data_IF_240855889863
#
_entry.id   IF_240855889863
#
_cell.length_a   1.000
_cell.length_b   1.000
_cell.length_c   1.000
_cell.angle_alpha   90.00
_cell.angle_beta   90.00
_cell.angle_gamma   90.00
#
_symmetry.space_group_name_H-M   'P 1'
#
loop_
_entity.id
_entity.type
_entity.pdbx_description
1 polymer ?
#
# COMPACT_ATOMS: atom_id res chain seq x y z
N UNK A 1 8.42 1.83 -23.16
CA UNK A 1 9.16 2.02 -21.66
C UNK A 1 9.98 1.89 -22.12
N UNK A 2 11.26 2.40 -21.79
CA UNK A 2 13.00 2.02 -21.56
C UNK A 2 13.09 1.55 -20.33
N UNK A 3 14.43 0.56 -20.05
CA UNK A 3 14.40 0.22 -19.05
C UNK A 3 15.89 0.88 -18.84
N UNK A 4 16.24 0.90 -17.33
CA UNK A 4 17.63 1.86 -16.62
C UNK A 4 17.91 3.41 -16.93
N UNK A 5 17.14 3.95 -16.70
CA UNK A 5 17.23 5.51 -15.73
C UNK A 5 18.45 5.81 -15.63
N UNK A 6 19.35 5.31 -14.89
CA UNK A 6 20.42 5.85 -14.27
C UNK A 6 21.71 5.96 -14.80
N UNK A 7 21.58 4.92 -15.87
CA UNK A 7 22.87 4.99 -16.97
C UNK A 7 23.08 5.32 -18.35
N UNK A 8 21.31 6.16 -18.50
CA UNK A 8 20.87 6.41 -19.99
C UNK A 8 20.63 8.03 -20.09
N UNK A 9 20.67 8.21 -19.34
CA UNK A 9 19.45 10.24 -19.54
C UNK A 9 20.08 11.20 -18.25
N UNK A 10 20.38 12.51 -18.48
CA UNK A 10 21.31 13.34 -17.72
C UNK A 10 20.42 14.69 -18.01
N UNK A 11 20.93 15.63 -17.30
CA UNK A 11 20.17 16.66 -17.79
C UNK A 11 21.27 17.87 -17.98
N UNK A 12 21.13 18.52 -19.23
CA UNK A 12 22.24 19.43 -19.45
C UNK A 12 21.41 20.92 -20.16
N UNK A 13 22.18 21.82 -20.29
CA UNK A 13 22.12 23.11 -20.36
C UNK A 13 22.40 23.52 -21.69
N UNK A 14 22.11 23.54 -22.91
CA UNK A 14 22.69 24.42 -24.07
C UNK A 14 22.69 25.45 -23.93
N UNK A 15 24.32 25.67 -24.64
CA UNK A 15 24.48 26.97 -24.82
C UNK A 15 24.28 28.30 -25.76
N UNK A 16 22.86 27.98 -25.98
CA UNK A 16 22.20 28.74 -26.94
C UNK A 16 21.18 28.60 -26.45
N UNK A 17 20.51 28.22 -25.62
CA UNK A 17 18.82 28.05 -24.84
C UNK A 17 19.02 28.16 -23.54
N UNK A 18 18.11 29.28 -22.61
CA UNK A 18 18.03 29.01 -21.48
C UNK A 18 17.32 28.01 -20.69
N UNK A 19 16.75 27.09 -21.52
CA UNK A 19 15.56 25.73 -21.01
C UNK A 19 16.46 24.45 -21.12
N UNK A 20 16.17 23.69 -19.74
CA UNK A 20 16.95 22.53 -19.91
C UNK A 20 16.71 21.87 -20.27
N UNK A 21 16.81 20.40 -20.58
CA UNK A 21 16.87 19.44 -21.49
C UNK A 21 16.92 17.98 -20.92
N UNK A 22 16.23 17.18 -21.41
CA UNK A 22 17.02 15.81 -20.82
C UNK A 22 17.28 14.94 -21.78
N UNK A 23 18.42 14.18 -21.81
CA UNK A 23 19.22 13.79 -22.86
C UNK A 23 19.94 12.08 -23.06
N UNK A 24 19.38 11.62 -23.86
CA UNK A 24 19.90 10.17 -23.39
C UNK A 24 21.49 10.16 -23.84
N UNK A 25 22.18 9.39 -22.65
CA UNK A 25 23.76 9.59 -22.73
C UNK A 25 24.40 8.93 -24.24
N UNK A 26 23.85 7.71 -24.52
CA UNK A 26 24.51 7.08 -25.34
C UNK A 26 24.52 7.35 -26.96
N UNK A 27 22.82 8.61 -26.87
CA UNK A 27 22.39 8.80 -28.77
C UNK A 27 22.66 9.99 -28.92
N UNK A 28 22.75 11.08 -27.90
CA UNK A 28 22.07 11.99 -27.03
C UNK A 28 20.78 12.88 -27.69
N UNK A 29 19.81 11.56 -28.05
CA UNK A 29 18.45 12.01 -28.13
C UNK A 29 17.28 12.39 -26.90
N UNK A 30 16.58 13.67 -26.83
CA UNK A 30 15.95 14.32 -26.59
C UNK A 30 15.12 13.77 -25.71
N UNK A 31 14.51 13.64 -24.64
CA UNK A 31 13.40 13.12 -23.78
C UNK A 31 12.09 13.61 -24.02
N UNK A 32 10.81 13.60 -24.96
CA UNK A 32 9.92 14.34 -25.00
C UNK A 32 8.86 13.78 -24.47
N UNK A 33 7.90 14.89 -23.59
CA UNK A 33 6.67 13.85 -23.26
C UNK A 33 5.13 14.81 -23.92
N UNK A 34 4.72 13.50 -24.09
CA UNK A 34 3.51 13.73 -24.57
C UNK A 34 2.10 13.19 -23.59
N UNK A 35 0.90 13.28 -23.93
CA UNK A 35 0.05 13.50 -22.95
C UNK A 35 -0.17 11.67 -22.39
N UNK A 36 0.17 11.39 -23.11
CA UNK A 36 -0.30 9.85 -22.70
C UNK A 36 1.49 8.66 -23.14
N UNK A 37 2.55 9.33 -23.19
CA UNK A 37 3.78 8.60 -23.72
C UNK A 37 4.69 9.63 -23.32
N UNK A 38 6.32 8.70 -23.28
CA UNK A 38 7.66 9.32 -23.02
C UNK A 38 8.14 8.81 -24.65
N UNK A 39 8.55 9.62 -25.24
CA UNK A 39 9.50 9.96 -26.72
C UNK A 39 11.12 9.80 -26.15
N UNK A 40 11.92 9.66 -27.18
CA UNK A 40 13.03 10.47 -27.49
C UNK A 40 13.24 10.53 -28.91
N UNK A 41 13.92 11.53 -29.07
CA UNK A 41 13.55 12.19 -30.28
C UNK A 41 14.69 12.72 -30.84
N UNK A 42 14.92 13.21 -32.24
CA UNK A 42 16.78 13.96 -32.77
C UNK A 42 16.21 15.40 -32.51
N UNK A 43 14.73 16.13 -33.40
CA UNK A 43 14.21 16.93 -33.08
C UNK A 43 14.12 18.20 -32.00
N UNK A 44 14.52 19.49 -31.87
CA UNK A 44 13.98 20.69 -31.08
C UNK A 44 12.88 20.77 -30.66
N UNK A 45 11.76 20.44 -30.46
CA UNK A 45 10.43 21.30 -30.32
C UNK A 45 10.62 21.84 -28.61
N UNK A 46 10.20 22.56 -29.20
CA UNK A 46 10.64 23.98 -27.34
C UNK A 46 9.53 23.93 -26.67
N UNK A 47 8.15 22.87 -27.21
CA UNK A 47 7.37 22.83 -26.10
C UNK A 47 7.84 21.56 -25.27
N UNK A 48 7.92 20.46 -25.69
CA UNK A 48 7.68 18.95 -25.06
C UNK A 48 9.59 18.46 -25.11
N UNK A 49 10.06 19.09 -25.48
CA UNK A 49 11.46 18.64 -24.94
C UNK A 49 12.02 19.84 -23.98
N UNK A 50 11.34 20.65 -23.51
CA UNK A 50 12.32 21.75 -22.41
C UNK A 50 11.43 21.32 -20.95
N UNK A 51 12.72 21.67 -20.15
CA UNK A 51 12.22 21.13 -18.87
C UNK A 51 12.32 21.98 -18.05
N UNK A 52 11.67 22.52 -16.97
CA UNK A 52 11.76 23.29 -15.65
C UNK A 52 12.31 22.61 -14.57
N UNK A 53 13.42 22.87 -13.82
CA UNK A 53 13.97 22.15 -12.47
C UNK A 53 13.42 23.15 -11.29
N UNK A 54 12.52 22.56 -10.24
CA UNK A 54 12.03 23.16 -9.32
C UNK A 54 13.12 22.29 -7.96
N UNK A 55 13.37 23.02 -7.30
CA UNK A 55 13.92 23.03 -6.31
C UNK A 55 13.33 22.76 -5.40
N UNK A 56 13.36 21.52 -4.15
CA UNK A 56 12.89 21.08 -3.16
C UNK A 56 13.36 21.46 -2.12
N UNK A 57 15.03 21.64 -2.26
CA UNK A 57 15.68 21.69 -1.07
C UNK A 57 17.10 21.41 -1.61
N UNK A 58 18.42 21.71 -1.01
CA UNK A 58 19.97 21.70 -1.15
C UNK A 58 20.14 20.55 -2.03
N UNK A 59 19.61 19.36 -2.24
CA UNK A 59 19.76 17.92 -2.69
C UNK A 59 18.61 17.61 -3.46
N UNK A 60 17.39 18.15 -3.14
CA UNK A 60 16.04 17.15 -4.23
C UNK A 60 15.68 17.99 -5.30
N UNK A 61 15.60 17.90 -6.36
CA UNK A 61 14.92 18.26 -7.43
C UNK A 61 13.59 17.90 -7.87
N UNK A 62 12.69 18.12 -8.46
CA UNK A 62 11.60 17.75 -9.53
C UNK A 62 11.69 18.55 -10.67
N UNK A 63 11.29 17.42 -12.28
CA UNK A 63 11.79 18.32 -12.99
C UNK A 63 10.08 18.34 -13.54
N UNK A 64 9.49 19.21 -14.67
CA UNK A 64 8.50 19.52 -15.13
C UNK A 64 8.42 19.83 -16.21
N UNK A 65 7.87 19.57 -17.15
CA UNK A 65 7.40 19.80 -19.00
C UNK A 65 6.52 21.56 -18.14
N UNK A 66 5.58 22.17 -19.59
CA UNK A 66 4.95 22.92 -19.38
C UNK A 66 3.53 22.38 -18.39
N UNK A 67 3.57 21.61 -18.83
CA UNK A 67 1.97 20.17 -18.69
C UNK A 67 2.41 19.53 -17.49
N UNK A 68 3.20 18.87 -17.28
CA UNK A 68 3.82 17.42 -16.76
C UNK A 68 4.87 17.39 -16.13
N UNK A 69 4.79 16.44 -14.41
CA UNK A 69 5.97 16.08 -13.85
C UNK A 69 6.36 15.38 -14.94
N UNK A 70 7.88 15.20 -14.26
CA UNK A 70 8.49 14.05 -15.26
C UNK A 70 8.92 12.66 -13.66
N UNK A 71 8.78 11.56 -13.69
CA UNK A 71 9.11 10.90 -12.22
C UNK A 71 9.74 9.76 -13.01
N UNK A 72 10.78 8.75 -12.34
CA UNK A 72 10.72 7.27 -12.00
C UNK A 72 9.78 6.39 -11.56
N UNK A 73 9.47 5.51 -12.75
CA UNK A 73 8.62 4.41 -12.17
C UNK A 73 9.43 3.02 -11.37
N UNK A 74 9.04 2.47 -10.51
CA UNK A 74 9.67 1.52 -9.87
C UNK A 74 10.46 0.51 -10.62
N UNK A 75 10.41 0.35 -12.01
CA UNK A 75 11.56 -0.48 -12.96
C UNK A 75 12.50 0.28 -13.60
N UNK A 76 12.69 1.96 -12.80
CA UNK A 76 13.20 2.86 -13.42
C UNK A 76 13.60 2.93 -15.06
N UNK A 77 12.23 3.42 -15.20
CA UNK A 77 11.36 3.95 -16.64
C UNK A 77 11.16 5.54 -16.06
N UNK A 78 11.49 6.03 -17.25
CA UNK A 78 10.60 7.84 -17.11
C UNK A 78 9.22 7.53 -17.71
N UNK A 79 8.36 7.83 -16.90
CA UNK A 79 7.06 8.47 -16.75
C UNK A 79 6.42 9.18 -16.52
N UNK A 80 5.15 9.71 -16.45
CA UNK A 80 4.35 10.81 -16.49
C UNK A 80 3.31 10.83 -15.20
N UNK A 81 3.71 12.08 -14.21
CA UNK A 81 2.37 12.37 -13.42
C UNK A 81 2.13 13.13 -13.48
N UNK A 82 0.87 12.70 -12.56
CA UNK A 82 -0.07 13.72 -12.15
C UNK A 82 0.17 15.30 -11.07
N UNK A 83 -0.22 16.38 -11.56
CA UNK A 83 0.17 17.99 -11.38
C UNK A 83 0.47 18.47 -10.40
N UNK A 84 0.78 16.68 -8.95
CA UNK A 84 1.14 17.37 -7.70
C UNK A 84 2.47 16.54 -7.12
N UNK A 85 3.50 17.01 -6.66
CA UNK A 85 4.74 16.11 -6.26
C UNK A 85 4.89 15.19 -5.54
N UNK A 86 4.82 13.95 -5.28
CA UNK A 86 4.70 12.51 -4.93
C UNK A 86 6.09 12.34 -4.43
N UNK A 87 6.31 11.62 -2.98
CA UNK A 87 7.48 11.90 -2.13
C UNK A 87 8.62 10.88 -3.52
N UNK A 88 7.99 10.11 -4.27
CA UNK A 88 8.91 9.60 -5.07
C UNK A 88 8.93 9.98 -6.68
N UNK A 89 8.73 11.22 -6.90
CA UNK A 89 8.71 12.20 -7.82
C UNK A 89 10.02 13.14 -8.11
N UNK A 90 10.87 12.60 -6.94
CA UNK A 90 12.06 13.49 -6.68
C UNK A 90 13.16 13.12 -7.20
N UNK A 91 14.47 13.61 -8.15
CA UNK A 91 15.77 13.62 -8.34
C UNK A 91 17.01 13.98 -7.50
N UNK A 92 17.99 13.44 -7.31
CA UNK A 92 18.87 14.26 -6.65
C UNK A 92 19.73 14.38 -7.75
N UNK A 93 20.75 15.80 -8.46
CA UNK A 93 21.54 15.80 -8.74
C UNK A 93 23.03 15.49 -8.41
N UNK A 94 23.43 15.00 -9.38
CA UNK A 94 24.96 14.69 -9.13
C UNK A 94 25.71 15.18 -10.09
N UNK A 95 26.69 16.07 -9.89
CA UNK A 95 27.13 17.48 -10.40
C UNK A 95 28.64 16.31 -11.40
N UNK A 96 28.53 16.79 -12.50
CA UNK A 96 29.74 16.06 -12.97
C UNK A 96 30.52 17.63 -13.86
N UNK A 97 31.69 17.29 -14.63
CA UNK A 97 32.32 18.17 -15.10
C UNK A 97 31.33 18.39 -16.79
N UNK A 98 30.87 19.44 -17.08
CA UNK A 98 29.84 20.27 -17.86
C UNK A 98 28.43 19.77 -17.62
N UNK A 99 27.97 19.34 -16.60
CA UNK A 99 26.53 18.71 -16.74
C UNK A 99 26.22 18.71 -15.66
N UNK A 100 24.96 17.92 -15.65
CA UNK A 100 24.30 17.18 -14.21
C UNK A 100 23.43 15.15 -14.64
N UNK A 101 24.23 14.86 -13.94
CA UNK A 101 24.01 13.61 -14.13
C UNK A 101 22.01 13.36 -13.11
N UNK A 102 21.04 13.23 -13.21
CA UNK A 102 20.01 12.49 -12.70
C UNK A 102 19.93 11.27 -12.05
N UNK A 103 20.44 11.05 -10.66
CA UNK A 103 20.00 10.14 -9.88
C UNK A 103 18.08 10.02 -9.62
N UNK A 104 17.72 8.83 -9.70
CA UNK A 104 16.51 8.43 -9.17
C UNK A 104 16.79 8.83 -7.79
N UNK A 105 15.33 8.80 -6.90
CA UNK A 105 15.66 9.03 -5.41
C UNK A 105 15.69 7.53 -4.74
N UNK A 106 16.61 6.38 -5.36
CA UNK A 106 17.10 5.35 -5.33
C UNK A 106 18.18 5.59 -3.66
N UNK A 107 18.13 5.34 -2.54
CA UNK A 107 19.13 4.69 -1.96
C UNK A 107 20.05 3.93 -2.55
N UNK A 108 20.91 4.34 -3.10
CA UNK A 108 22.23 3.91 -4.16
C UNK A 108 23.21 3.72 -3.62
N UNK A 109 23.66 2.83 -3.40
CA UNK A 109 23.96 1.86 -1.66
C UNK A 109 24.89 0.83 -2.41
N UNK A 110 26.28 0.83 -2.10
CA UNK A 110 27.32 -0.03 -2.75
C UNK A 110 27.64 -1.78 -1.98
N UNK A 111 27.70 -2.69 -2.42
CA UNK A 111 28.50 -3.67 -2.23
C UNK A 111 29.34 -4.48 -3.24
N UNK A 112 30.51 -4.56 -3.27
CA UNK A 112 31.14 -5.53 -4.32
C UNK A 112 30.81 -7.09 -4.45
N UNK A 113 30.08 -7.64 -5.42
CA UNK A 113 30.03 -9.00 -6.15
C UNK A 113 31.08 -10.71 -5.26
N UNK A 114 30.05 -10.84 -4.50
CA UNK A 114 31.28 -12.41 -3.95
C UNK A 114 30.75 -13.44 -4.70
N UNK A 115 31.42 -13.99 -5.30
CA UNK A 115 30.76 -15.32 -6.17
C UNK A 115 30.09 -16.24 -5.52
N UNK A 116 30.15 -16.56 -4.29
CA UNK A 116 29.80 -17.72 -3.20
C UNK A 116 28.33 -17.69 -3.22
N UNK A 117 27.43 -18.94 -4.38
CA UNK A 117 26.24 -18.90 -4.16
C UNK A 117 25.92 -19.88 -3.24
N UNK A 118 25.58 -19.58 -1.73
CA UNK A 118 25.36 -20.61 -0.77
C UNK A 118 23.19 -20.39 -0.81
N UNK A 119 22.85 -20.69 -0.60
CA UNK A 119 21.43 -21.21 -0.91
C UNK A 119 20.69 -20.84 0.46
N UNK A 120 19.66 -20.63 0.64
CA UNK A 120 19.42 -19.22 1.44
C UNK A 120 18.65 -20.07 2.69
N UNK A 121 19.53 -20.47 3.88
CA UNK A 121 19.08 -21.32 5.18
C UNK A 121 17.55 -20.39 5.27
N UNK A 122 16.47 -20.56 4.78
CA UNK A 122 15.09 -20.17 5.38
C UNK A 122 14.84 -21.86 6.46
N UNK A 123 14.86 -21.66 7.68
CA UNK A 123 14.74 -22.30 8.62
C UNK A 123 12.91 -21.94 9.16
N UNK A 124 12.00 -22.34 8.47
CA UNK A 124 10.52 -22.43 9.11
C UNK A 124 10.62 -23.40 10.54
N UNK A 125 10.32 -22.60 11.25
CA UNK A 125 10.35 -23.56 12.67
C UNK A 125 9.05 -23.00 13.19
N UNK A 126 7.80 -24.16 13.56
CA UNK A 126 6.86 -23.24 14.96
C UNK A 126 8.15 -23.51 15.95
N UNK A 127 7.62 -21.94 15.99
CA UNK A 127 8.20 -22.17 17.36
C UNK A 127 7.22 -20.21 17.82
N UNK A 128 6.96 -20.45 19.46
CA UNK A 128 6.00 -19.39 19.85
C UNK A 128 4.65 -19.59 19.04
N UNK A 129 4.08 -20.93 19.07
CA UNK A 129 3.10 -21.38 18.23
C UNK A 129 2.39 -20.84 17.02
N UNK A 130 3.31 -20.10 16.13
CA UNK A 130 2.94 -19.85 14.73
C UNK A 130 3.66 -20.02 13.90
N UNK A 131 3.67 -19.87 12.99
CA UNK A 131 5.00 -20.53 11.61
C UNK A 131 5.56 -18.52 11.77
N UNK A 132 6.68 -19.01 11.56
CA UNK A 132 7.27 -17.72 11.31
C UNK A 132 8.74 -18.22 10.78
N UNK A 133 9.49 -17.15 9.93
CA UNK A 133 10.26 -17.32 9.17
C UNK A 133 11.56 -16.15 9.62
N UNK A 134 12.77 -17.35 10.25
CA UNK A 134 14.13 -16.71 11.00
C UNK A 134 15.19 -16.18 9.95
N UNK A 135 15.34 -14.92 9.30
CA UNK A 135 16.02 -14.53 8.55
C UNK A 135 17.44 -14.60 9.17
N UNK A 136 18.77 -14.84 8.99
CA UNK A 136 20.06 -14.13 9.63
C UNK A 136 20.89 -13.35 8.76
N UNK A 137 21.64 -12.24 9.60
CA UNK A 137 22.40 -11.35 8.79
C UNK A 137 21.81 -10.33 7.75
N UNK A 138 20.12 -10.02 7.92
CA UNK A 138 19.55 -9.54 6.60
C UNK A 138 20.00 -8.20 7.07
N UNK A 139 19.23 -7.36 5.43
CA UNK A 139 18.63 -5.91 5.88
C UNK A 139 17.28 -5.68 5.59
N UNK A 140 16.78 -4.94 6.08
CA UNK A 140 15.18 -4.55 6.03
C UNK A 140 15.05 -3.27 5.38
N UNK A 141 13.73 -3.00 5.05
CA UNK A 141 13.65 -0.82 4.23
C UNK A 141 12.00 -1.14 4.72
N UNK A 142 11.99 0.22 5.46
CA UNK A 142 10.90 0.93 5.74
C UNK A 142 9.63 1.07 4.59
N UNK A 143 10.60 1.30 3.46
CA UNK A 143 9.55 1.67 2.23
C UNK A 143 8.32 0.63 2.30
N UNK A 144 8.62 -0.60 2.30
CA UNK A 144 7.80 -1.37 1.78
C UNK A 144 7.89 -2.95 2.28
N UNK A 145 8.83 -3.05 3.31
CA UNK A 145 9.35 -4.20 4.32
C UNK A 145 10.09 -5.21 3.61
N UNK A 146 10.68 -4.98 2.37
CA UNK A 146 11.48 -5.75 1.81
C UNK A 146 12.53 -6.60 2.66
N UNK A 147 12.81 -7.47 2.66
CA UNK A 147 13.85 -8.10 3.65
C UNK A 147 14.85 -8.81 2.18
N UNK A 148 16.19 -8.00 2.75
CA UNK A 148 17.44 -8.54 1.43
C UNK A 148 18.36 -9.30 2.08
N UNK A 149 18.56 -10.21 1.57
CA UNK A 149 19.49 -11.35 2.35
C UNK A 149 20.87 -11.24 1.63
N UNK A 150 22.02 -11.50 2.57
CA UNK A 150 23.32 -11.65 2.38
C UNK A 150 23.62 -12.39 0.47
N UNK A 151 23.09 -13.20 0.11
CA UNK A 151 23.34 -13.96 -1.25
C UNK A 151 22.51 -12.79 -2.58
N UNK A 152 22.40 -11.96 -2.30
CA UNK A 152 21.16 -10.96 -2.95
C UNK A 152 20.00 -11.09 -3.51
N UNK A 153 19.47 -12.18 -2.58
CA UNK A 153 17.74 -12.76 -2.94
C UNK A 153 16.92 -11.49 -1.70
N UNK A 154 16.17 -10.75 -2.70
CA UNK A 154 15.10 -9.64 -2.13
C UNK A 154 13.84 -10.66 -2.06
N UNK A 155 13.60 -10.61 -0.62
CA UNK A 155 12.11 -10.96 0.04
C UNK A 155 11.26 -10.17 -0.07
N UNK A 156 10.38 -9.69 -1.13
CA UNK A 156 9.24 -8.33 -0.69
C UNK A 156 8.22 -8.93 0.14
N UNK A 157 7.47 -8.29 0.89
CA UNK A 157 6.84 -8.77 2.00
C UNK A 157 5.58 -9.74 1.54
N UNK A 158 5.44 -10.21 0.44
CA UNK A 158 4.29 -11.29 0.18
C UNK A 158 5.45 -12.69 -0.84
N UNK A 159 6.35 -11.93 -1.33
CA UNK A 159 7.46 -13.41 -1.68
C UNK A 159 8.08 -14.01 -0.13
N UNK A 160 7.97 -13.32 0.78
CA UNK A 160 8.70 -13.78 2.16
C UNK A 160 7.67 -15.30 2.35
N UNK A 161 6.83 -15.33 2.14
CA UNK A 161 5.74 -16.18 2.42
C UNK A 161 4.93 -17.08 1.25
N UNK A 162 5.41 -16.70 0.33
CA UNK A 162 5.70 -17.86 -0.98
C UNK A 162 6.76 -18.87 -1.10
N UNK A 163 7.88 -18.33 -0.40
CA UNK A 163 9.29 -19.06 -0.78
C UNK A 163 10.22 -18.57 -2.18
N UNK A 164 9.24 -18.10 -3.15
CA UNK A 164 9.38 -17.58 -4.47
C UNK A 164 10.02 -16.17 -4.35
N UNK A 165 11.12 -16.31 -3.84
CA UNK A 165 12.35 -15.34 -4.09
C UNK A 165 12.87 -14.57 -5.99
N UNK A 166 12.32 -13.76 -5.74
CA UNK A 166 12.67 -12.64 -6.91
C UNK A 166 14.12 -12.08 -6.95
N UNK A 167 15.20 -13.05 -7.94
CA UNK A 167 16.36 -12.64 -8.34
C UNK A 167 15.92 -11.07 -9.16
N UNK A 168 16.34 -10.01 -7.84
CA UNK A 168 15.83 -9.02 -8.78
C UNK A 168 17.59 -8.04 -7.94
N UNK A 169 18.26 -7.48 -8.98
CA UNK A 169 19.19 -6.37 -8.77
C UNK A 169 19.02 -5.37 -7.71
N UNK A 170 19.10 -5.68 -6.70
CA UNK A 170 18.92 -4.18 -5.82
C UNK A 170 20.56 -4.09 -4.63
N UNK A 171 20.37 -2.75 -5.28
CA UNK A 171 21.68 -2.12 -4.67
C UNK A 171 21.50 -1.42 -3.12
N UNK A 172 22.18 -2.40 -2.00
CA UNK A 172 22.24 -1.98 -0.52
C UNK A 172 23.69 -1.77 0.12
N UNK A 173 23.23 -0.56 1.22
CA UNK A 173 24.78 0.04 1.53
C UNK A 173 25.52 -0.72 2.40
N UNK A 174 26.44 -0.19 3.01
CA UNK A 174 27.27 -0.27 4.11
C UNK A 174 26.27 0.57 5.06
N UNK A 175 25.45 0.30 5.50
CA UNK A 175 24.78 1.66 6.71
C UNK A 175 25.50 1.19 8.15
N UNK A 176 25.94 2.75 8.91
CA UNK A 176 26.77 3.03 9.96
C UNK A 176 26.38 1.62 10.93
N UNK A 177 27.61 0.98 11.40
CA UNK A 177 27.13 -0.35 12.25
C UNK A 177 26.16 0.16 13.76
N UNK A 178 26.11 1.76 13.96
CA UNK A 178 25.05 2.04 15.18
C UNK A 178 23.71 1.64 14.54
N UNK A 179 23.51 1.51 13.33
CA UNK A 179 21.86 1.15 12.92
C UNK A 179 21.49 -0.40 12.87
N UNK A 180 22.96 -1.58 13.45
CA UNK A 180 22.79 -2.75 13.34
C UNK A 180 21.77 -3.16 14.96
N UNK A 181 21.01 -4.34 14.96
CA UNK A 181 20.42 -4.84 15.94
C UNK A 181 20.86 -6.78 15.59
N UNK A 182 21.00 -6.82 16.78
CA UNK A 182 21.31 -8.26 17.52
C UNK A 182 19.97 -9.31 16.79
N UNK A 183 18.87 -8.88 17.61
CA UNK A 183 17.59 -9.38 17.12
C UNK A 183 16.03 -8.44 17.00
N UNK A 184 15.28 -8.86 16.26
CA UNK A 184 14.53 -8.14 15.82
C UNK A 184 12.86 -8.70 15.73
N UNK A 185 11.75 -8.32 15.54
CA UNK A 185 10.46 -9.09 14.79
C UNK A 185 9.87 -7.96 14.03
N UNK A 186 9.89 -8.33 13.02
CA UNK A 186 8.98 -7.77 12.06
C UNK A 186 7.84 -7.87 11.91
N UNK A 187 7.17 -6.76 12.74
CA UNK A 187 5.51 -6.75 13.26
C UNK A 187 4.89 -5.35 11.71
N UNK A 188 6.27 -4.74 11.08
CA UNK A 188 5.90 -4.05 9.85
C UNK A 188 4.51 -2.74 10.02
N UNK A 189 4.08 -2.26 9.09
CA UNK A 189 3.11 -1.06 9.33
C UNK A 189 2.70 -0.37 8.04
N UNK A 190 1.99 -0.12 7.51
CA UNK A 190 1.84 0.87 6.22
C UNK A 190 0.94 2.35 6.51
N UNK A 191 1.24 2.90 5.98
CA UNK A 191 -0.03 4.73 5.26
C UNK A 191 -1.18 4.24 5.06
N UNK A 192 -1.22 3.35 4.42
CA UNK A 192 -2.63 2.82 3.64
C UNK A 192 -3.61 2.28 4.74
N UNK A 193 -4.58 2.51 4.97
CA UNK A 193 -5.38 1.31 6.42
C UNK A 193 -5.64 0.08 6.24
N UNK A 194 -6.21 -0.10 4.80
CA UNK A 194 -6.24 -1.74 3.96
C UNK A 194 -4.80 -2.62 4.64
N UNK A 195 -3.80 -2.01 4.21
CA UNK A 195 -2.28 -2.78 4.29
C UNK A 195 -2.20 -2.54 5.76
N UNK A 196 -2.49 -1.37 6.78
CA UNK A 196 -2.17 -1.61 7.75
C UNK A 196 -2.98 -2.71 8.72
N UNK A 197 -4.33 -2.73 7.93
CA UNK A 197 -5.44 -3.91 8.89
C UNK A 197 -5.03 -5.10 8.46
N UNK A 198 -4.87 -5.24 6.94
CA UNK A 198 -5.00 -7.24 6.66
C UNK A 198 -3.34 -7.33 6.44
N UNK A 199 -2.65 -6.45 5.96
CA UNK A 199 -1.13 -7.17 5.79
C UNK A 199 -0.57 -7.33 7.00
N UNK A 200 -0.70 -6.16 8.11
CA UNK A 200 0.70 -5.93 9.27
C UNK A 200 -0.37 -6.24 10.79
N UNK A 201 -1.40 -5.93 11.16
CA UNK A 201 -2.67 -5.18 12.12
C UNK A 201 -2.65 -6.95 12.98
N UNK A 202 -2.59 -8.37 12.10
CA UNK A 202 -2.85 -9.80 12.85
C UNK A 202 -1.66 -9.77 13.41
N UNK A 203 -0.23 -9.39 12.56
CA UNK A 203 0.79 -9.74 12.95
C UNK A 203 1.43 -8.99 14.37
N UNK A 204 0.77 -8.09 14.69
CA UNK A 204 0.70 -7.25 16.10
C UNK A 204 -0.15 -8.31 16.88
N UNK A 205 -0.77 -8.62 16.55
CA UNK A 205 -1.95 -9.50 17.31
C UNK A 205 -0.88 -11.03 17.88
N UNK A 206 -0.59 -11.62 16.89
CA UNK A 206 0.04 -12.81 17.00
C UNK A 206 1.69 -12.48 17.82
N UNK A 207 2.50 -11.65 17.61
CA UNK A 207 3.72 -11.79 18.18
C UNK A 207 3.30 -11.10 19.96
N UNK A 208 1.88 -10.99 20.31
CA UNK A 208 1.62 -10.03 21.78
C UNK A 208 1.85 -11.29 23.05
N UNK A 209 1.39 -13.13 21.91
CA UNK A 209 1.34 -14.30 22.72
C UNK A 209 2.71 -14.51 22.36
N UNK A 210 4.02 -14.37 21.99
CA UNK A 210 5.11 -15.05 22.06
C UNK A 210 5.75 -14.44 23.26
N UNK A 211 6.77 -15.56 23.97
CA UNK A 211 7.03 -15.63 25.27
C UNK A 211 8.47 -14.58 25.27
N UNK A 212 9.72 -14.20 24.12
CA UNK A 212 10.65 -13.71 24.08
C UNK A 212 9.61 -12.28 24.18
N UNK A 213 9.53 -11.60 25.40
CA UNK A 213 9.44 -10.28 25.56
C UNK A 213 10.88 -9.00 25.11
N UNK A 214 11.76 -9.73 25.13
CA UNK A 214 12.66 -8.69 25.14
C UNK A 214 13.33 -9.02 23.68
N UNK A 215 12.61 -9.13 22.50
CA UNK A 215 12.71 -9.47 21.22
C UNK A 215 12.09 -7.71 20.63
N UNK A 216 12.64 -7.32 20.03
CA UNK A 216 11.99 -5.65 20.06
C UNK A 216 11.21 -6.22 18.50
N UNK A 217 10.20 -5.07 18.45
CA UNK A 217 9.13 -5.20 17.63
C UNK A 217 9.45 -3.82 16.73
N UNK A 218 9.93 -4.20 14.94
CA UNK A 218 9.94 -2.96 14.00
C UNK A 218 8.43 -2.84 13.38
N UNK A 219 8.05 -1.36 13.30
CA UNK A 219 6.93 -0.84 12.71
C UNK A 219 7.46 0.30 11.92
N UNK A 220 6.75 1.01 11.20
CA UNK A 220 6.71 2.35 10.50
C UNK A 220 6.51 3.28 11.27
N UNK A 221 7.73 4.17 11.29
CA UNK A 221 7.30 5.77 12.20
C UNK A 221 6.05 6.30 11.84
N UNK A 222 4.71 6.78 11.95
CA UNK A 222 3.80 7.34 12.01
C UNK A 222 3.31 8.31 12.82
N UNK A 223 2.36 9.58 12.42
CA UNK A 223 1.69 10.47 12.89
C UNK A 223 -0.14 9.88 12.37
N UNK A 224 -0.09 8.79 11.50
CA UNK A 224 -1.52 8.19 11.83
C UNK A 224 -2.34 8.16 12.99
N UNK A 225 -3.41 8.87 13.47
CA UNK A 225 -4.29 8.36 14.54
C UNK A 225 -4.64 6.79 14.56
N UNK A 226 -4.99 6.28 13.20
CA UNK A 226 -5.22 5.16 13.12
C UNK A 226 -4.40 3.62 13.60
N UNK A 227 -2.97 4.00 13.21
CA UNK A 227 -1.73 3.17 13.29
C UNK A 227 -1.42 3.30 14.88
N UNK A 228 -1.49 4.37 15.49
CA UNK A 228 -1.36 4.55 16.84
C UNK A 228 -2.29 3.90 17.95
N UNK A 229 -3.56 4.46 17.64
CA UNK A 229 -4.43 3.57 18.41
C UNK A 229 -4.67 1.73 18.23
N UNK A 230 -4.34 1.24 16.77
CA UNK A 230 -4.22 -0.33 16.90
C UNK A 230 -2.91 -0.39 17.47
N UNK A 231 -1.96 -0.08 17.18
CA UNK A 231 -1.08 -0.55 18.61
C UNK A 231 -1.03 -0.38 20.12
N UNK A 232 -2.07 0.77 20.48
CA UNK A 232 -2.67 0.87 21.26
C UNK A 232 -3.81 -0.67 22.04
N UNK A 233 -3.96 -0.82 21.09
CA UNK A 233 -5.33 -1.84 20.75
C UNK A 233 -4.98 -3.13 21.54
N UNK A 234 -3.49 -3.29 21.10
CA UNK A 234 -3.19 -4.69 21.68
C UNK A 234 -2.26 -5.06 22.80
N UNK A 235 -2.52 -3.68 23.15
CA UNK A 235 -1.25 -3.75 24.83
C UNK A 235 0.12 -4.20 25.06
N UNK A 236 0.25 -3.89 23.98
CA UNK A 236 2.02 -4.78 23.64
C UNK A 236 3.37 -3.60 24.75
N UNK A 237 3.69 -4.44 25.71
CA UNK A 237 4.33 -4.67 26.61
C UNK A 237 5.82 -5.10 26.47
N UNK A 238 6.24 -4.30 24.74
CA UNK A 238 8.04 -3.95 24.70
C UNK A 238 8.53 -3.64 24.16
N UNK A 239 9.49 -3.16 24.12
CA UNK A 239 10.73 -2.32 22.76
C UNK A 239 9.89 -2.26 21.50
N UNK A 240 9.48 -1.36 20.65
CA UNK A 240 8.68 -0.90 19.78
C UNK A 240 10.03 0.09 19.25
N UNK A 241 10.90 -0.78 18.40
CA UNK A 241 11.53 0.81 17.25
C UNK A 241 11.11 1.22 15.83
N UNK A 242 10.64 1.95 16.20
CA UNK A 242 9.93 2.79 14.73
C UNK A 242 11.38 3.21 13.55
N UNK A 243 11.07 3.02 12.54
CA UNK A 243 11.28 3.10 11.08
C UNK A 243 10.58 4.53 10.32
N UNK A 244 12.01 5.31 10.02
CA UNK A 244 11.46 6.43 9.01
C UNK A 244 11.21 5.70 7.79
N UNK A 245 10.34 6.11 6.93
CA UNK A 245 9.83 5.49 5.77
C UNK A 245 11.08 5.34 4.63
N UNK A 246 11.92 5.78 4.82
CA UNK A 246 13.04 5.62 3.71
C UNK A 246 14.80 5.37 4.62
N UNK A 247 14.01 4.50 5.95
CA UNK A 247 15.49 4.32 6.43
C UNK A 247 15.59 2.50 5.79
N UNK A 248 16.62 1.96 6.46
CA UNK A 248 16.89 0.38 6.31
C UNK A 248 17.46 0.08 7.85
N UNK A 249 17.79 -0.68 7.94
CA UNK A 249 18.19 -1.65 9.25
C UNK A 249 19.21 -3.13 9.00
N UNK A 250 20.45 -3.45 9.84
CA UNK A 250 21.07 -4.61 9.23
C UNK A 250 20.52 -5.34 10.44
N UNK A 251 20.41 -6.94 10.53
CA UNK A 251 19.67 -7.76 11.60
C UNK A 251 20.25 -8.59 11.48
N UNK A 252 20.85 -9.16 12.58
CA UNK A 252 21.31 -10.47 12.74
C UNK A 252 20.59 -11.89 12.65
N UNK A 253 19.42 -11.56 13.37
CA UNK A 253 18.52 -12.61 13.60
C UNK A 253 17.49 -11.62 13.34
N UNK A 254 16.30 -11.59 12.17
CA UNK A 254 15.01 -11.17 11.88
C UNK A 254 14.00 -12.56 12.22
N UNK A 255 13.21 -12.32 12.76
CA UNK A 255 11.77 -12.90 12.85
C UNK A 255 10.60 -11.98 12.13
N UNK A 256 10.30 -12.93 11.39
CA UNK A 256 8.64 -12.40 10.41
C UNK A 256 7.98 -13.47 10.79
N UNK A 257 6.50 -12.93 11.57
CA UNK A 257 5.80 -13.61 11.68
C UNK A 257 4.94 -14.01 10.20
N UNK A 258 4.31 -15.63 9.93
CA UNK A 258 3.38 -15.67 8.88
C UNK A 258 2.23 -14.53 8.73
N UNK A 259 1.77 -13.72 7.85
CA UNK A 259 1.02 -12.99 7.03
C UNK A 259 -0.40 -13.87 7.20
N UNK A 260 -0.92 -13.48 8.40
CA UNK A 260 -2.52 -14.44 8.04
C UNK A 260 -3.85 -13.87 7.08
N UNK A 261 -3.39 -12.48 6.24
CA UNK A 261 -4.08 -12.36 5.22
C UNK A 261 -2.90 -11.43 4.28
N UNK A 262 -2.61 -12.32 3.23
CA UNK A 262 -1.73 -11.27 2.47
C UNK A 262 -2.56 -10.31 1.53
N UNK A 263 -1.73 -9.27 1.12
CA UNK A 263 -2.10 -7.98 -0.05
C UNK A 263 -3.15 -7.86 -1.04
N UNK A 264 -3.29 -8.81 -1.56
CA UNK A 264 -4.73 -9.13 -2.37
C UNK A 264 -5.97 -9.48 -1.76
N UNK A 265 -6.09 -9.33 -0.59
CA UNK A 265 -7.08 -9.87 0.76
C UNK A 265 -7.07 -12.07 0.58
N UNK A 266 -6.46 -12.45 0.29
CA UNK A 266 -6.62 -14.17 0.53
C UNK A 266 -6.60 -14.01 1.93
N UNK A 267 -7.34 -14.80 2.85
CA UNK A 267 -6.66 -14.68 4.07
C UNK A 267 -6.17 -16.38 4.15
N UNK A 268 -4.98 -16.47 5.14
CA UNK A 268 -4.35 -17.89 4.28
C UNK A 268 -4.21 -18.31 6.03
N UNK A 269 -4.43 -17.91 6.84
CA UNK A 269 -5.14 -18.28 8.17
C UNK A 269 -5.86 -18.15 9.31
N UNK A 270 -7.12 -18.34 8.60
CA UNK A 270 -8.45 -17.97 9.02
C UNK A 270 -8.84 -18.27 10.94
N UNK A 271 -8.17 -19.15 11.41
CA UNK A 271 -8.37 -19.21 13.04
C UNK A 271 -7.21 -18.08 13.37
N UNK A 272 -5.94 -17.38 13.00
CA UNK A 272 -5.43 -16.32 13.73
C UNK A 272 -6.58 -14.96 13.61
N UNK A 273 -7.21 -14.68 11.95
CA UNK A 273 -7.89 -13.78 11.94
C UNK A 273 -9.19 -13.71 12.98
N UNK A 274 -9.70 -14.91 13.12
CA UNK A 274 -11.17 -15.21 14.36
C UNK A 274 -10.27 -14.81 15.28
N UNK A 275 -9.37 -15.55 16.08
CA UNK A 275 -8.93 -14.83 17.48
C UNK A 275 -8.43 -13.11 17.14
N UNK A 276 -7.49 -12.73 16.08
CA UNK A 276 -7.55 -11.21 16.21
C UNK A 276 -8.77 -10.49 16.62
N UNK A 277 -9.69 -10.99 16.12
CA UNK A 277 -10.79 -9.87 15.46
C UNK A 277 -11.64 -10.18 16.72
N UNK A 278 -11.99 -11.35 17.38
CA UNK A 278 -12.71 -11.84 18.79
C UNK A 278 -12.07 -10.57 20.15
N UNK A 279 -10.88 -10.48 19.72
CA UNK A 279 -10.49 -10.29 20.83
C UNK A 279 -10.43 -8.40 20.72
N UNK A 280 -10.37 -8.12 19.28
CA UNK A 280 -10.81 -6.39 19.83
C UNK A 280 -12.55 -6.62 19.60
N UNK A 281 -12.91 -7.03 19.30
CA UNK A 281 -14.65 -7.06 19.10
C UNK A 281 -14.92 -7.24 21.12
N UNK A 282 -14.12 -7.83 21.61
CA UNK A 282 -14.20 -8.62 23.41
C UNK A 282 -13.69 -7.15 23.93
N UNK A 283 -12.72 -6.23 23.29
CA UNK A 283 -12.10 -5.14 24.15
C UNK A 283 -13.11 -3.70 23.70
N UNK A 284 -13.49 -3.79 22.49
CA UNK A 284 -14.30 -2.37 21.85
C UNK A 284 -15.80 -2.73 21.22
N UNK A 285 -16.26 -3.67 20.95
CA UNK A 285 -17.56 -4.15 20.79
C UNK A 285 -18.23 -4.29 21.48
N UNK A 286 -20.02 -4.06 21.37
CA UNK A 286 -20.98 -3.57 22.32
C UNK A 286 -21.10 -5.29 22.86
N UNK A 287 -22.05 -5.43 24.03
CA UNK A 287 -22.25 -6.82 24.60
C UNK A 287 -23.68 -6.95 24.01
N UNK A 288 -24.50 -6.00 23.57
CA UNK A 288 -25.83 -6.31 22.90
C UNK A 288 -25.63 -6.21 20.91
N UNK A 289 -25.39 -7.45 20.42
CA UNK A 289 -25.66 -7.09 18.72
C UNK A 289 -26.34 -7.25 18.27
N UNK A 290 -26.51 -5.74 17.49
CA UNK A 290 -27.55 -4.95 16.55
C UNK A 290 -27.00 -5.65 15.51
N UNK A 291 -28.22 -6.32 14.41
CA UNK A 291 -28.30 -6.50 12.76
C UNK A 291 -28.30 -5.13 11.94
N UNK A 292 -27.07 -4.08 11.81
CA UNK A 292 -27.02 -2.79 11.32
C UNK A 292 -26.49 -3.45 9.76
N UNK A 293 -27.33 -2.23 9.10
CA UNK A 293 -26.39 -2.56 7.51
C UNK A 293 -26.07 -0.94 7.32
N UNK A 294 -24.89 -1.08 6.53
CA UNK A 294 -24.41 0.21 6.41
C UNK A 294 -23.60 0.44 5.19
N UNK A 295 -23.94 1.66 4.81
CA UNK A 295 -23.74 2.34 3.42
C UNK A 295 -22.88 2.95 4.00
N UNK A 296 -21.40 2.61 3.64
CA UNK A 296 -20.09 3.62 3.96
C UNK A 296 -20.25 4.48 2.26
N UNK A 297 -20.69 5.58 2.93
CA UNK A 297 -20.36 7.28 2.02
C UNK A 297 -19.01 7.53 2.04
N UNK A 298 -19.10 7.99 0.48
CA UNK A 298 -17.43 8.92 0.31
C UNK A 298 -17.61 10.28 0.39
N UNK A 299 -18.58 11.31 0.80
CA UNK A 299 -19.03 12.45 0.58
C UNK A 299 -18.31 13.47 0.95
N UNK A 300 -16.94 13.50 2.00
CA UNK A 300 -16.00 14.21 2.38
C UNK A 300 -14.78 13.42 1.77
N UNK A 301 -14.43 12.21 0.91
CA UNK A 301 -13.54 11.81 0.36
C UNK A 301 -13.42 12.93 -0.58
N UNK A 302 -11.69 13.65 -0.81
CA UNK A 302 -12.07 14.67 -2.12
C UNK A 302 -11.65 13.77 -3.61
N UNK A 303 -11.25 12.35 -3.42
CA UNK A 303 -11.29 11.21 -4.88
C UNK A 303 -12.49 10.23 -4.85
N UNK A 304 -12.95 10.32 -5.92
CA UNK A 304 -13.69 8.83 -6.30
C UNK A 304 -14.98 9.07 -5.11
N UNK A 305 -15.76 9.74 -5.40
CA UNK A 305 -17.28 10.10 -5.29
C UNK A 305 -18.32 9.59 -6.25
N UNK A 306 -18.79 9.19 -6.01
CA UNK A 306 -20.61 8.50 -6.46
C UNK A 306 -21.23 10.46 -7.01
N UNK A 307 -21.52 10.33 -8.16
CA UNK A 307 -22.60 11.72 -8.45
C UNK A 307 -23.69 11.38 -8.74
N UNK A 308 -24.27 10.25 -8.35
CA UNK A 308 -26.00 9.92 -7.84
C UNK A 308 -25.71 9.02 -6.22
N UNK A 309 -24.52 8.84 -5.45
CA UNK A 309 -24.26 8.48 -3.57
C UNK A 309 -25.57 8.85 -3.53
N UNK A 310 -26.45 9.70 -3.33
CA UNK A 310 -27.51 9.95 -2.61
C UNK A 310 -28.72 9.08 -2.81
N UNK A 311 -28.72 8.89 -4.51
CA UNK A 311 -29.65 8.37 -4.73
C UNK A 311 -29.48 6.87 -4.34
N UNK A 312 -28.19 6.48 -4.21
CA UNK A 312 -28.08 4.89 -4.11
C UNK A 312 -28.32 4.69 -2.53
N UNK A 313 -28.05 5.90 -1.96
CA UNK A 313 -28.24 5.71 -0.24
C UNK A 313 -29.98 5.75 0.13
N UNK A 314 -30.70 6.73 -0.61
CA UNK A 314 -32.16 6.49 -0.84
C UNK A 314 -32.50 5.26 -1.05
N UNK A 315 -32.34 4.52 -2.14
CA UNK A 315 -32.68 2.67 -1.96
C UNK A 315 -31.91 2.12 -0.98
N UNK A 316 -30.88 2.49 -0.17
CA UNK A 316 -30.40 0.89 0.78
C UNK A 316 -31.50 1.75 1.66
N UNK A 317 -31.24 2.70 2.13
CA UNK A 317 -32.68 3.03 3.49
C UNK A 317 -33.53 2.40 3.06
N UNK A 318 -34.58 2.18 1.95
CA UNK A 318 -35.52 1.22 2.15
C UNK A 318 -35.59 0.01 2.67
N UNK A 319 -34.38 -0.49 2.39
CA UNK A 319 -33.87 -2.20 2.99
C UNK A 319 -33.56 -2.08 4.63
N UNK A 320 -33.26 -0.67 4.95
CA UNK A 320 -32.97 -0.44 6.45
C UNK A 320 -31.37 -0.01 6.61
N UNK A 321 -30.91 0.24 5.30
CA UNK A 321 -29.24 0.62 5.46
C UNK A 321 -29.16 2.35 6.22
N UNK A 322 -28.15 2.21 7.00
CA UNK A 322 -27.85 3.76 7.37
C UNK A 322 -26.48 4.10 6.72
N UNK A 323 -26.66 5.54 6.92
CA UNK A 323 -25.06 6.26 5.88
C UNK A 323 -24.04 5.88 6.99
N UNK A 324 -23.17 5.41 6.74
CA UNK A 324 -21.37 5.56 7.90
C UNK A 324 -20.36 6.27 7.47
N UNK A 325 -19.68 7.57 7.48
CA UNK A 325 -18.99 8.22 7.41
C UNK A 325 -17.63 7.78 8.11
N UNK A 326 -16.71 6.94 7.76
CA UNK A 326 -15.44 6.04 8.11
C UNK A 326 -13.91 7.30 8.54
N UNK A 327 -14.09 8.31 7.58
CA UNK A 327 -13.22 9.03 7.97
C UNK A 327 -13.41 10.21 9.38
N UNK A 328 -12.64 9.78 10.14
CA UNK A 328 -12.72 10.64 11.23
C UNK A 328 -12.90 9.76 12.62
N UNK A 329 -13.79 8.26 12.35
CA UNK A 329 -14.04 7.72 13.36
C UNK A 329 -12.80 6.87 13.68
N UNK A 330 -12.17 6.68 15.22
CA UNK A 330 -11.45 6.04 15.95
C UNK A 330 -11.15 4.39 15.56
N UNK A 331 -10.13 3.90 15.26
CA UNK A 331 -10.78 2.43 14.97
C UNK A 331 -11.54 1.84 16.16
N UNK A 332 -11.47 2.07 17.87
CA UNK A 332 -12.65 1.39 18.08
C UNK A 332 -14.06 1.95 18.27
N UNK A 333 -14.35 3.23 17.52
CA UNK A 333 -15.79 3.14 16.63
C UNK A 333 -15.52 2.67 15.52
N UNK A 334 -15.03 2.51 14.39
CA UNK A 334 -14.83 1.15 13.24
C UNK A 334 -15.08 -0.32 13.63
N UNK A 335 -14.34 -0.59 14.58
CA UNK A 335 -14.44 -2.24 15.52
C UNK A 335 -16.05 -1.90 15.61
N UNK A 336 -16.38 -1.31 16.73
CA UNK A 336 -18.02 -1.09 16.91
C UNK A 336 -18.90 -1.69 16.18
N UNK A 337 -18.71 -0.41 15.03
CA UNK A 337 -20.00 -0.10 13.74
C UNK A 337 -19.97 -1.32 13.02
N UNK A 338 -19.05 -2.43 12.98
CA UNK A 338 -18.99 -2.99 12.19
C UNK A 338 -18.82 -4.79 12.70
N UNK A 339 -18.65 -4.59 14.21
CA UNK A 339 -19.36 -5.68 14.99
C UNK A 339 -20.47 -6.19 14.72
N UNK A 340 -21.37 -5.17 14.83
CA UNK A 340 -23.18 -5.55 14.31
C UNK A 340 -23.41 -5.27 13.03
N UNK A 341 -22.94 -5.65 12.39
CA UNK A 341 -22.81 -5.21 10.14
C UNK A 341 -23.26 -6.89 9.95
N UNK A 342 -24.50 -6.97 9.53
CA UNK A 342 -25.10 -7.85 8.95
C UNK A 342 -25.24 -7.59 7.50
N UNK A 343 -25.16 -6.67 7.31
CA UNK A 343 -24.96 -6.20 5.34
C UNK A 343 -24.09 -4.80 5.49
N UNK A 344 -23.13 -4.60 4.47
CA UNK A 344 -22.77 -3.76 3.97
C UNK A 344 -22.11 -3.04 2.84
N UNK A 345 -22.53 -1.86 2.05
CA UNK A 345 -22.91 -1.46 0.74
C UNK A 345 -21.39 -0.59 0.65
N UNK A 346 -21.19 -0.04 -0.31
CA UNK A 346 -20.18 1.06 -0.35
C UNK A 346 -19.30 0.97 -1.83
N UNK A 347 -18.84 2.22 -2.18
CA UNK A 347 -17.68 2.36 -3.06
C UNK A 347 -16.64 2.15 -3.24
N UNK A 348 -15.55 0.80 -3.86
CA UNK A 348 -14.39 0.17 -3.58
C UNK A 348 -13.48 1.15 -3.29
N UNK A 349 -12.84 0.73 -2.14
CA UNK A 349 -11.69 1.75 -0.81
C UNK A 349 -11.44 1.01 0.60
N UNK A 350 -10.49 1.69 0.82
CA UNK A 350 -10.14 0.80 2.38
C UNK A 350 -11.61 0.98 3.74
N UNK A 351 -12.31 1.60 3.19
CA UNK A 351 -13.47 1.19 4.11
C UNK A 351 -13.83 -0.54 4.18
N UNK A 352 -13.99 -1.11 3.46
CA UNK A 352 -14.04 -2.69 3.47
C UNK A 352 -13.18 -3.17 4.21
N UNK A 353 -11.85 -3.15 4.46
CA UNK A 353 -10.73 -3.61 5.47
C UNK A 353 -11.81 -4.18 6.60
N UNK A 354 -12.76 -2.74 7.01
CA UNK A 354 -13.40 -3.62 8.48
C UNK A 354 -13.90 -5.04 8.24
N UNK A 355 -14.74 -5.17 7.34
CA UNK A 355 -15.28 -6.52 6.79
C UNK A 355 -14.71 -7.34 7.60
N UNK A 356 -13.27 -7.37 8.21
CA UNK A 356 -12.53 -8.28 9.07
C UNK A 356 -13.73 -8.64 10.49
N UNK A 357 -14.30 -7.09 10.63
CA UNK A 357 -15.29 -6.90 12.20
C UNK A 357 -16.84 -7.63 11.92
N UNK A 358 -16.74 -7.85 10.65
CA UNK A 358 -18.67 -8.07 10.12
C UNK A 358 -18.94 -9.05 11.05
N UNK A 359 -20.24 -9.75 11.10
CA UNK A 359 -21.29 -10.56 11.57
C UNK A 359 -20.71 -11.76 10.72
N UNK A 360 -20.87 -13.11 10.98
CA UNK A 360 -20.67 -14.07 10.21
C UNK A 360 -21.77 -13.69 8.95
N UNK A 361 -22.08 -14.60 7.68
CA UNK A 361 -22.59 -14.53 6.49
C UNK A 361 -23.01 -12.99 6.29
N UNK A 362 -22.25 -11.60 6.76
CA UNK A 362 -22.69 -10.50 6.34
C UNK A 362 -22.66 -10.60 4.66
N UNK A 363 -23.88 -9.72 4.08
CA UNK A 363 -23.81 -9.49 2.78
C UNK A 363 -22.65 -7.99 2.71
N UNK A 364 -21.91 -8.44 1.70
CA UNK A 364 -21.26 -7.20 1.06
C UNK A 364 -21.08 -6.56 -0.89
N UNK A 365 -21.88 -5.51 -0.58
CA UNK A 365 -22.24 -4.81 -2.01
C UNK A 365 -21.20 -3.67 -2.21
N UNK A 366 -20.35 -4.15 -3.06
CA UNK A 366 -19.05 -3.46 -3.63
C UNK A 366 -19.54 -2.53 -5.20
N UNK A 367 -19.21 -1.20 -5.06
CA UNK A 367 -19.41 -0.62 -6.16
C UNK A 367 -18.16 -0.25 -6.94
N UNK A 368 -18.00 -1.08 -7.98
CA UNK A 368 -16.74 -1.01 -8.26
C UNK A 368 -16.66 -0.26 -10.21
N UNK A 369 -15.49 0.97 -10.06
CA UNK A 369 -15.34 1.15 -10.72
C UNK A 369 -15.28 0.60 -11.88
N UNK A 370 -15.64 0.80 -13.29
CA UNK A 370 -15.41 0.09 -14.45
C UNK A 370 -13.47 0.81 -15.24
N UNK A 371 -12.79 -0.69 -14.86
CA UNK A 371 -11.72 -0.07 -15.49
C UNK A 371 -10.95 -1.14 -15.63
N UNK A 372 -9.63 -1.18 -16.54
CA UNK A 372 -8.88 -2.13 -16.50
C UNK A 372 -7.77 -2.80 -15.57
N UNK A 373 -8.17 -1.75 -14.36
CA UNK A 373 -7.47 -2.43 -12.98
C UNK A 373 -8.86 -2.61 -12.00
N UNK A 374 -9.16 -4.34 -11.79
CA UNK A 374 -9.94 -4.27 -10.80
C UNK A 374 -9.70 -5.41 -10.27
N UNK A 375 -9.28 -4.65 -9.29
CA UNK A 375 -8.98 -5.46 -7.69
C UNK A 375 -10.00 -6.33 -7.13
N UNK A 376 -9.60 -7.57 -6.78
CA UNK A 376 -10.17 -8.55 -6.04
C UNK A 376 -10.39 -8.80 -4.43
N UNK A 377 -9.69 -7.79 -3.90
CA UNK A 377 -9.21 -7.49 -2.36
C UNK A 377 -10.57 -7.88 -1.88
N UNK A 378 -11.29 -7.57 -1.54
CA UNK A 378 -12.89 -7.38 -1.15
C UNK A 378 -13.32 -8.49 -1.48
N UNK A 379 -13.40 -9.23 -2.93
CA UNK A 379 -13.80 -9.89 -2.89
C UNK A 379 -13.17 -11.54 -1.68
N UNK A 380 -11.59 -11.67 -2.56
CA UNK A 380 -10.74 -12.85 -1.95
C UNK A 380 -11.36 -12.57 -0.01
N UNK A 381 -11.13 -11.50 0.59
CA UNK A 381 -11.34 -11.19 1.76
C UNK A 381 -12.75 -11.67 2.29
N UNK A 382 -13.74 -11.22 1.52
CA UNK A 382 -14.86 -11.68 1.95
C UNK A 382 -15.28 -13.30 1.74
N UNK A 383 -14.98 -14.17 0.63
CA UNK A 383 -14.30 -15.04 0.56
C UNK A 383 -14.30 -15.84 1.62
N UNK A 384 -12.76 -15.32 2.01
CA UNK A 384 -12.09 -15.94 3.38
C UNK A 384 -12.54 -16.16 4.22
N UNK A 385 -13.49 -14.97 4.81
CA UNK A 385 -14.47 -14.71 5.93
C UNK A 385 -15.46 -15.61 6.00
N UNK A 386 -15.93 -15.99 4.95
CA UNK A 386 -17.25 -16.51 4.60
C UNK A 386 -18.63 -15.77 4.86
N UNK A 387 -18.29 -14.17 4.11
CA UNK A 387 -19.69 -13.54 3.66
C UNK A 387 -19.80 -13.95 2.35
N UNK A 388 -21.43 -13.27 2.00
CA UNK A 388 -21.71 -13.30 1.10
C UNK A 388 -21.59 -12.11 0.16
N UNK A 389 -20.64 -12.19 -0.86
CA UNK A 389 -20.30 -10.91 -1.79
C UNK A 389 -20.88 -10.65 -2.93
N UNK A 390 -21.08 -9.53 -3.70
CA UNK A 390 -21.58 -8.73 -4.47
C UNK A 390 -21.20 -7.34 -4.82
N UNK A 391 -20.88 -7.48 -6.67
CA UNK A 391 -20.04 -6.57 -7.08
C UNK A 391 -21.02 -5.96 -8.43
N UNK A 392 -21.22 -4.53 -7.90
CA UNK A 392 -22.07 -4.08 -9.23
C UNK A 392 -21.07 -3.25 -9.99
N UNK A 393 -20.68 -2.98 -11.29
CA UNK A 393 -20.36 -2.33 -11.94
C UNK A 393 -20.49 -0.80 -11.96
N UNK A 394 -19.70 0.22 -11.42
CA UNK A 394 -20.35 1.72 -11.61
C UNK A 394 -19.27 2.28 -12.59
N UNK A 395 -19.98 3.14 -13.12
CA UNK A 395 -19.05 3.71 -14.35
C UNK A 395 -18.07 4.95 -14.24
N UNK A 396 -17.12 4.97 -14.75
CA UNK A 396 -15.76 5.72 -14.71
C UNK A 396 -14.95 4.93 -13.95
N UNK A 397 -13.88 5.65 -13.66
CA UNK A 397 -12.40 5.08 -13.13
C UNK A 397 -11.60 5.00 -11.83
N UNK A 398 -11.12 4.34 -11.49
CA UNK A 398 -10.52 4.76 -10.03
C UNK A 398 -9.80 6.31 -10.19
N UNK A 399 -9.48 7.12 -11.44
CA UNK A 399 -8.86 7.99 -11.40
C UNK A 399 -9.70 9.22 -12.08
N UNK A 400 -11.15 8.91 -11.99
CA UNK A 400 -11.92 9.70 -12.42
C UNK A 400 -12.63 10.53 -10.98
N UNK A 401 -13.34 11.82 -11.23
CA UNK A 401 -13.55 12.75 -10.23
C UNK A 401 -15.14 11.99 -10.11
N UNK A 402 -15.64 11.38 -11.42
CA UNK A 402 -16.84 10.95 -11.23
C UNK A 402 -17.50 9.77 -11.46
N UNK A 403 -17.84 9.19 -10.66
CA UNK A 403 -18.37 7.69 -10.56
C UNK A 403 -19.64 7.69 -10.32
N UNK A 404 -20.03 6.51 -11.76
CA UNK A 404 -22.29 6.54 -11.68
C UNK A 404 -22.59 5.20 -11.16
N UNK A 405 -23.36 4.66 -10.13
CA UNK A 405 -23.53 3.52 -9.45
C UNK A 405 -24.96 3.55 -10.62
N UNK A 406 -25.03 2.14 -10.90
CA UNK A 406 -25.81 1.11 -11.51
C UNK A 406 -27.08 1.06 -10.65
N UNK A 407 -27.73 1.75 -10.06
CA UNK A 407 -29.02 2.22 -8.76
C UNK A 407 -30.12 0.86 -9.55
N UNK A 408 -30.13 0.30 -10.70
CA UNK A 408 -30.84 -0.66 -10.80
C UNK A 408 -30.64 -2.16 -10.44
N UNK A 409 -29.15 -2.05 -10.74
CA UNK A 409 -28.09 -3.00 -9.92
C UNK A 409 -28.12 -3.10 -8.68
N UNK A 410 -28.34 -2.46 -8.91
CA UNK A 410 -28.55 -2.08 -6.67
C UNK A 410 -29.75 -2.77 -5.99
N UNK A 411 -31.02 -1.99 -6.20
CA UNK A 411 -32.19 -2.49 -6.31
C UNK A 411 -32.26 -4.04 -6.55
N UNK A 412 -32.25 -4.71 -7.42
CA UNK A 412 -32.15 -5.81 -8.14
C UNK A 412 -31.21 -6.53 -6.88
N UNK A 413 -29.81 -6.55 -6.52
CA UNK A 413 -29.07 -6.99 -5.77
C UNK A 413 -29.51 -6.78 -4.58
N UNK A 414 -29.96 -5.81 -4.07
CA UNK A 414 -31.28 -5.85 -2.59
C UNK A 414 -32.05 -6.84 -2.38
N UNK A 415 -32.91 -6.74 -3.57
CA UNK A 415 -34.01 -7.33 -3.72
C UNK A 415 -34.06 -8.92 -3.61
N UNK A 416 -32.79 -9.20 -4.26
CA UNK A 416 -32.67 -10.90 -4.39
C UNK A 416 -31.96 -11.21 -2.61
N UNK A 417 -30.92 -10.43 -1.70
CA UNK A 417 -30.33 -10.85 -0.56
C UNK A 417 -31.15 -10.81 0.46
N UNK A 418 -32.14 -9.54 0.55
CA UNK A 418 -32.79 -8.94 1.96
C UNK A 418 -33.93 -9.05 1.60
N UNK A 419 -34.76 -9.55 0.61
CA UNK A 419 -36.34 -9.62 0.12
C UNK A 419 -36.91 -8.22 -0.27
N UNK A 420 -38.64 -8.25 -1.11
CA UNK A 420 -38.68 -7.20 -1.17
C UNK A 420 -38.53 -5.90 0.17
N UNK A 421 -38.63 -4.87 -0.46
CA UNK A 421 -39.43 -3.83 0.19
C UNK A 421 -40.46 -3.89 0.46
N UNK A 422 -40.61 -4.23 2.40
CA UNK A 422 -41.57 -4.50 3.00
C UNK A 422 -42.60 -3.35 2.82
N UNK A 423 -43.40 -3.42 2.68
CA UNK A 423 -44.99 -2.19 2.94
C UNK A 423 -44.46 -2.14 4.34
N UNK A 424 -44.19 -0.32 4.86
CA UNK A 424 -43.64 -0.08 6.12
C UNK A 424 -45.06 -0.38 6.64
N UNK A 425 -44.99 -0.49 7.92
CA UNK A 425 -46.28 -0.59 9.08
C UNK A 425 -47.27 0.91 8.35
#
# INVERSE_FOLDING_TARGET
>A
MYKDFENLIYLEKPQKTEALRLSHKRNGYLVSLLENSVEFRTDIDGSKTSFNVISLNEKEIAIRSNEFHVCADRNGTITIASPWIRGWEKFTLVKRQGAFDLAEKRLLYPFPPRKTRRALKITSREKYGERSLILNNVRVTATDWSVLCNNGTVLTPNAVHLQRGHHRDVIIHQQPDSLKLNKACLIGGYYNYYHHLADYMINVFSVRSWIDQDLPLLTIKTENAFQKEIALAFDLDRQIIEMDHLSCRRIDNLLVPEKAIITNGIVRNPATVRKCVEYLKNKFGNSVKRNRRIFISREVSRTRRAINEDQAIAIAERFGFEKAILEGMSFAEQVRLFSEAEAVIGLHGAGFTNLIFAQQNCLVVEFMPTSDWMPDFFFNLAAGLGHRFQRILAKGSFQSTTIEIDLKALLTVLQQNLGPVGKGP
#
